data_IF_248218390601
#
_entry.id   IF_248218390601
#
_cell.length_a   1.000
_cell.length_b   1.000
_cell.length_c   1.000
_cell.angle_alpha   90.00
_cell.angle_beta   90.00
_cell.angle_gamma   90.00
#
_symmetry.space_group_name_H-M   'P 1'
#
loop_
_entity.id
_entity.type
_entity.pdbx_description
1 polymer ?
#
# COMPACT_ATOMS: atom_id res chain seq x y z
N UNK A 1 23.13 5.72 -23.21
CA UNK A 1 22.35 4.86 -22.37
C UNK A 1 22.04 5.14 -20.90
N UNK A 2 21.05 4.77 -20.34
CA UNK A 2 20.93 5.27 -18.78
C UNK A 2 20.48 4.05 -18.56
N UNK A 3 21.44 3.35 -17.34
CA UNK A 3 21.70 2.16 -16.64
C UNK A 3 20.70 2.61 -14.99
N UNK A 4 19.94 2.51 -14.61
CA UNK A 4 19.12 2.70 -13.04
C UNK A 4 19.42 1.16 -12.46
N UNK A 5 20.25 1.21 -11.54
CA UNK A 5 19.98 0.23 -10.61
C UNK A 5 20.40 0.32 -9.11
N UNK A 6 19.37 -0.20 -8.56
CA UNK A 6 18.66 -0.35 -6.88
C UNK A 6 19.95 -0.66 -6.51
N UNK A 7 21.07 -0.43 -5.05
CA UNK A 7 22.12 -0.99 -4.54
C UNK A 7 21.41 -2.11 -3.30
N UNK A 8 20.06 -2.28 -3.36
CA UNK A 8 18.88 -3.73 -2.61
C UNK A 8 19.13 -4.63 -3.99
N UNK A 9 19.07 -4.42 -5.41
CA UNK A 9 18.78 -5.45 -6.25
C UNK A 9 19.29 -6.93 -5.91
N UNK A 10 18.26 -7.89 -6.26
CA UNK A 10 19.07 -8.91 -5.67
C UNK A 10 18.95 -9.61 -7.10
N UNK A 11 17.88 -9.39 -7.83
CA UNK A 11 17.23 -10.11 -8.74
C UNK A 11 18.54 -9.45 -10.45
N UNK A 12 19.10 -8.12 -10.34
CA UNK A 12 19.77 -7.94 -11.25
C UNK A 12 20.44 -7.28 -10.55
N UNK A 13 21.38 -8.19 -9.74
CA UNK A 13 22.45 -6.76 -9.15
C UNK A 13 23.69 -5.63 -9.59
N UNK A 14 24.09 -5.38 -9.20
CA UNK A 14 25.08 -3.88 -9.81
C UNK A 14 26.35 -4.17 -10.13
N UNK A 15 26.86 -5.93 -10.69
CA UNK A 15 27.88 -6.18 -11.19
C UNK A 15 27.23 -6.40 -12.99
N UNK A 16 25.67 -6.72 -12.28
CA UNK A 16 25.12 -7.24 -14.00
C UNK A 16 24.51 -5.72 -14.75
N UNK A 17 24.07 -4.67 -14.05
CA UNK A 17 24.37 -3.01 -14.42
C UNK A 17 25.25 -2.95 -14.95
N UNK A 18 26.46 -2.56 -14.54
CA UNK A 18 27.88 -2.57 -15.01
C UNK A 18 28.26 -3.11 -16.57
N UNK A 19 28.04 -4.45 -16.36
CA UNK A 19 28.20 -5.29 -17.64
C UNK A 19 27.62 -4.92 -18.43
N UNK A 20 26.13 -4.67 -18.56
CA UNK A 20 25.63 -4.04 -19.32
C UNK A 20 25.44 -2.85 -20.03
N UNK A 21 26.11 -1.48 -19.20
CA UNK A 21 26.71 -0.71 -18.97
C UNK A 21 27.68 0.18 -20.37
N UNK A 22 28.17 -1.38 -19.83
CA UNK A 22 29.80 -1.48 -20.69
C UNK A 22 30.03 -2.01 -22.11
N UNK A 23 28.75 -2.31 -22.75
CA UNK A 23 28.36 -2.48 -23.99
C UNK A 23 28.06 -1.46 -25.31
N UNK A 24 27.95 -0.11 -23.63
CA UNK A 24 27.28 0.89 -24.73
C UNK A 24 28.06 2.26 -24.44
N UNK A 25 29.04 2.89 -25.45
CA UNK A 25 30.05 3.70 -25.21
C UNK A 25 29.71 5.45 -24.46
N UNK A 26 28.48 5.67 -24.70
CA UNK A 26 27.89 6.96 -23.88
C UNK A 26 26.84 6.08 -22.78
N UNK A 27 26.94 5.06 -22.10
CA UNK A 27 26.25 4.90 -20.95
C UNK A 27 26.50 5.71 -19.80
N UNK A 28 25.45 5.94 -19.03
CA UNK A 28 25.68 6.42 -17.55
C UNK A 28 24.92 5.32 -16.54
N UNK A 29 25.46 4.58 -15.81
CA UNK A 29 25.19 4.30 -14.27
C UNK A 29 25.09 4.94 -13.49
N UNK A 30 23.60 4.70 -12.70
CA UNK A 30 23.43 5.52 -11.75
C UNK A 30 22.95 4.65 -10.81
N UNK A 31 23.40 4.39 -10.41
CA UNK A 31 23.27 3.22 -8.48
C UNK A 31 22.32 4.57 -7.55
N UNK A 32 21.65 4.39 -7.36
CA UNK A 32 20.04 4.70 -6.38
C UNK A 32 20.10 3.64 -4.72
N UNK A 33 20.74 5.08 -3.98
CA UNK A 33 20.87 3.96 -2.57
C UNK A 33 19.28 3.61 -2.08
N UNK A 34 19.21 2.36 -1.27
CA UNK A 34 18.08 2.11 -0.73
C UNK A 34 17.01 1.21 -1.38
N UNK A 35 17.53 0.97 -2.93
CA UNK A 35 16.31 0.73 -3.85
C UNK A 35 16.40 -0.40 -4.35
N UNK A 36 15.40 -1.13 -4.59
CA UNK A 36 15.60 -2.96 -4.84
C UNK A 36 15.49 -2.63 -6.55
N UNK A 37 14.79 -3.92 -6.73
CA UNK A 37 14.35 -4.13 -8.42
C UNK A 37 13.50 -3.29 -8.96
N UNK A 38 13.80 -2.76 -10.20
CA UNK A 38 13.10 -2.00 -10.89
C UNK A 38 13.06 -0.44 -10.65
N UNK A 39 13.64 -0.40 -10.48
CA UNK A 39 14.54 1.22 -9.60
C UNK A 39 13.99 2.26 -9.95
N UNK A 40 13.32 2.30 -10.85
CA UNK A 40 12.60 3.94 -11.51
C UNK A 40 11.21 3.44 -11.64
N UNK A 41 10.46 2.59 -11.83
CA UNK A 41 8.87 2.27 -11.72
C UNK A 41 8.52 2.05 -10.04
N UNK A 42 9.38 1.03 -8.94
CA UNK A 42 9.22 1.41 -8.00
C UNK A 42 9.62 2.77 -6.47
N UNK A 43 9.84 3.76 -7.43
CA UNK A 43 10.07 4.72 -6.88
C UNK A 43 9.52 5.67 -6.11
N UNK A 44 9.10 5.23 -4.97
CA UNK A 44 8.53 6.14 -4.03
C UNK A 44 9.17 7.83 -3.55
N UNK A 45 9.99 7.88 -3.78
CA UNK A 45 10.92 9.24 -3.73
C UNK A 45 10.91 9.96 -4.62
N UNK A 46 10.51 9.52 -6.09
CA UNK A 46 10.33 10.56 -7.19
C UNK A 46 12.25 11.10 -7.91
N UNK A 47 12.91 10.21 -6.90
CA UNK A 47 14.16 10.52 -7.56
C UNK A 47 14.47 9.63 -8.60
N UNK A 48 14.70 8.05 -8.58
CA UNK A 48 15.13 7.46 -9.80
C UNK A 48 14.44 7.65 -11.07
N UNK A 49 13.05 7.86 -10.99
CA UNK A 49 11.48 8.21 -11.76
C UNK A 49 12.06 9.71 -12.45
N UNK A 50 12.27 10.78 -12.06
CA UNK A 50 13.01 11.63 -12.02
C UNK A 50 13.72 11.87 -13.23
N UNK A 51 15.17 11.21 -12.69
CA UNK A 51 16.18 10.98 -13.54
C UNK A 51 16.09 10.77 -15.03
N UNK A 52 15.09 9.34 -14.31
CA UNK A 52 14.16 8.61 -15.85
C UNK A 52 13.72 9.27 -16.73
N UNK A 53 12.94 10.35 -16.47
CA UNK A 53 11.89 11.42 -17.59
C UNK A 53 13.06 12.52 -17.60
N UNK A 54 13.73 12.50 -16.81
CA UNK A 54 14.58 13.91 -17.56
C UNK A 54 15.52 13.28 -18.61
N UNK A 55 15.78 11.87 -18.49
CA UNK A 55 16.79 11.74 -19.80
C UNK A 55 15.71 11.12 -20.78
N UNK A 56 14.93 10.71 -20.72
CA UNK A 56 14.18 10.62 -22.00
C UNK A 56 13.45 12.11 -22.76
N UNK A 57 13.56 12.77 -22.05
CA UNK A 57 13.21 14.22 -22.78
C UNK A 57 14.70 15.06 -23.20
N UNK A 58 15.71 14.93 -22.54
CA UNK A 58 16.55 15.58 -22.63
C UNK A 58 18.04 14.38 -22.76
N UNK A 59 18.48 13.48 -23.20
CA UNK A 59 19.02 12.59 -23.66
C UNK A 59 20.44 12.39 -22.19
N UNK A 60 19.73 13.52 -21.65
CA UNK A 60 21.13 13.45 -20.43
C UNK A 60 20.37 13.28 -18.82
N UNK A 61 20.78 12.58 -17.71
CA UNK A 61 20.29 12.20 -16.57
C UNK A 61 20.11 13.51 -15.92
N UNK A 62 20.99 14.38 -16.23
CA UNK A 62 20.90 16.20 -15.52
C UNK A 62 21.75 15.40 -13.56
N UNK A 63 21.02 16.30 -12.98
CA UNK A 63 21.59 15.91 -11.06
C UNK A 63 21.33 14.93 -10.98
N UNK A 64 21.81 14.11 -10.42
CA UNK A 64 21.94 12.69 -10.33
C UNK A 64 21.70 12.18 -8.66
N UNK A 65 22.62 13.64 -7.40
CA UNK A 65 22.42 13.18 -6.33
C UNK A 65 21.33 13.14 -5.43
N UNK A 66 20.36 13.01 -5.80
CA UNK A 66 19.11 12.42 -5.01
C UNK A 66 19.05 10.97 -5.01
N UNK A 67 20.26 10.14 -5.62
CA UNK A 67 20.49 8.55 -5.64
C UNK A 67 21.18 8.81 -4.53
N UNK A 68 22.04 9.79 -3.63
CA UNK A 68 22.69 8.79 -2.65
C UNK A 68 22.14 9.42 -1.21
N UNK A 69 20.67 10.32 -1.28
CA UNK A 69 20.25 10.43 -0.39
C UNK A 69 18.84 10.39 -0.89
N UNK A 70 18.47 8.84 -1.25
CA UNK A 70 16.90 7.88 -0.91
C UNK A 70 16.90 7.23 0.39
N UNK A 71 15.69 7.23 1.27
CA UNK A 71 15.66 7.28 2.49
C UNK A 71 15.79 5.21 2.82
N UNK A 72 16.54 5.19 4.02
CA UNK A 72 16.73 3.88 4.19
C UNK A 72 15.41 3.27 4.31
N UNK A 73 15.29 2.03 3.77
CA UNK A 73 14.42 0.91 3.96
C UNK A 73 14.34 0.74 5.54
N UNK A 74 13.16 1.66 6.20
CA UNK A 74 13.00 1.20 7.70
C UNK A 74 12.37 -0.79 8.01
N UNK A 75 12.81 -1.34 8.74
CA UNK A 75 12.22 -2.67 9.18
C UNK A 75 10.77 -1.95 9.60
N UNK A 76 9.48 -2.74 9.06
CA UNK A 76 8.42 -2.63 9.61
C UNK A 76 8.40 -2.73 10.75
N UNK A 77 7.34 -1.44 11.30
CA UNK A 77 7.35 -1.89 13.06
C UNK A 77 6.32 -2.98 13.43
N UNK A 78 6.70 -3.19 14.32
CA UNK A 78 5.68 -4.14 14.76
C UNK A 78 4.18 -4.18 14.61
N UNK A 79 3.80 -5.28 14.33
CA UNK A 79 2.05 -4.87 14.04
C UNK A 79 1.39 -4.99 15.23
N UNK A 80 0.58 -4.48 16.20
CA UNK A 80 -0.79 -4.79 16.88
C UNK A 80 -1.44 -6.25 17.16
N UNK A 81 -1.01 -7.08 17.66
CA UNK A 81 -1.53 -8.37 18.16
C UNK A 81 -3.09 -8.15 18.48
N UNK A 82 -3.27 -7.28 19.43
CA UNK A 82 -4.58 -7.08 19.42
C UNK A 82 -5.06 -5.58 19.26
N UNK A 83 -6.44 -4.98 19.24
CA UNK A 83 -7.12 -4.25 19.32
C UNK A 83 -6.55 -3.07 20.35
N UNK A 84 -6.44 -4.00 21.22
CA UNK A 84 -5.81 -2.49 22.14
C UNK A 84 -4.71 -1.70 21.91
N UNK A 85 -3.80 -2.54 21.67
CA UNK A 85 -2.37 -1.75 21.19
C UNK A 85 -2.65 -0.81 19.75
N UNK A 86 -3.95 -1.37 19.08
CA UNK A 86 -4.05 -0.43 17.80
C UNK A 86 -3.66 1.08 17.92
N UNK A 87 -3.12 1.97 16.68
CA UNK A 87 -3.65 2.89 16.90
C UNK A 87 -4.73 3.55 16.45
N UNK A 88 -5.32 4.55 16.74
CA UNK A 88 -6.12 5.52 16.60
C UNK A 88 -6.25 6.27 15.56
N UNK A 89 -7.71 6.14 14.68
CA UNK A 89 -8.23 6.74 13.40
C UNK A 89 -8.28 8.07 14.00
N UNK A 90 -8.05 8.79 12.87
CA UNK A 90 -8.66 10.64 13.66
C UNK A 90 -9.87 10.79 13.59
N UNK A 91 -10.76 11.91 14.03
CA UNK A 91 -12.05 11.97 13.76
C UNK A 91 -11.78 13.27 12.49
N UNK A 92 -12.81 12.93 11.12
CA UNK A 92 -13.29 14.22 10.56
C UNK A 92 -15.05 14.54 10.59
N UNK A 93 -15.13 15.87 10.51
CA UNK A 93 -16.50 16.39 10.66
C UNK A 93 -16.41 16.28 11.83
N UNK A 94 -18.22 17.11 12.37
CA UNK A 94 -18.88 17.78 13.52
C UNK A 94 -19.70 16.43 13.68
N UNK A 95 -19.87 15.55 13.11
CA UNK A 95 -21.12 14.33 13.06
C UNK A 95 -20.09 13.19 13.80
N UNK A 96 -19.41 12.87 13.99
CA UNK A 96 -18.17 12.22 14.54
C UNK A 96 -18.43 11.64 15.83
N UNK A 97 -19.16 10.64 16.61
CA UNK A 97 -19.28 10.21 17.81
C UNK A 97 -18.83 9.03 18.48
N UNK A 98 -17.70 8.81 17.22
CA UNK A 98 -16.38 7.75 17.69
C UNK A 98 -15.96 7.95 19.34
N UNK A 99 -15.56 7.26 19.92
CA UNK A 99 -15.03 6.57 21.15
C UNK A 99 -13.62 6.16 20.40
N UNK A 100 -12.86 6.37 21.65
CA UNK A 100 -10.72 5.83 21.70
C UNK A 100 -11.22 4.60 20.93
N UNK A 101 -12.14 3.32 21.79
CA UNK A 101 -12.03 1.91 20.95
C UNK A 101 -12.47 1.70 19.88
N UNK A 102 -13.64 2.84 18.96
CA UNK A 102 -14.22 3.14 18.06
C UNK A 102 -13.14 3.67 16.67
N UNK A 103 -12.19 3.94 17.11
CA UNK A 103 -10.86 4.77 16.83
C UNK A 103 -10.57 3.96 16.31
N UNK A 104 -9.97 3.40 17.44
CA UNK A 104 -9.01 2.03 16.90
C UNK A 104 -9.06 0.92 16.14
N UNK A 105 -10.83 0.48 16.45
CA UNK A 105 -11.40 -0.23 15.46
C UNK A 105 -11.41 0.26 14.09
N UNK A 106 -11.77 0.97 13.67
CA UNK A 106 -11.28 2.19 12.22
C UNK A 106 -10.51 1.87 11.63
N UNK A 107 -9.27 2.16 12.75
CA UNK A 107 -8.00 2.02 11.89
C UNK A 107 -7.67 0.44 11.50
N UNK A 108 -7.54 -0.55 12.72
CA UNK A 108 -7.96 -2.20 12.06
C UNK A 108 -8.84 -2.00 11.19
N UNK A 109 -10.07 -1.92 11.21
CA UNK A 109 -10.22 -2.43 9.70
C UNK A 109 -10.24 -1.70 8.68
N UNK A 110 -9.34 -0.52 8.37
CA UNK A 110 -8.85 -0.47 7.08
C UNK A 110 -7.66 -1.35 7.23
N UNK A 111 -6.75 -1.18 8.45
CA UNK A 111 -5.46 -2.29 7.92
C UNK A 111 -6.04 -3.44 7.11
N UNK A 112 -7.16 -4.53 7.71
CA UNK A 112 -7.55 -5.36 7.11
C UNK A 112 -7.68 -5.48 5.75
N UNK A 113 -8.11 -4.29 5.42
CA UNK A 113 -8.64 -4.37 3.81
C UNK A 113 -7.29 -4.13 3.05
N UNK A 114 -6.07 -2.56 3.40
CA UNK A 114 -4.90 -2.84 3.28
C UNK A 114 -4.39 -4.13 2.88
N UNK A 115 -4.36 -4.89 4.08
CA UNK A 115 -3.63 -6.55 4.06
C UNK A 115 -3.93 -7.26 3.15
N UNK A 116 -5.35 -7.34 2.75
CA UNK A 116 -6.14 -8.37 1.92
C UNK A 116 -5.48 -7.70 0.18
N UNK A 117 -5.84 -6.28 -0.03
CA UNK A 117 -5.24 -6.08 -1.16
C UNK A 117 -3.57 -6.27 -1.27
N UNK A 118 -2.95 -5.90 -0.46
CA UNK A 118 -1.51 -6.38 -0.54
C UNK A 118 -1.10 -7.61 -0.82
N UNK A 119 -1.48 -8.54 0.08
CA UNK A 119 -1.51 -10.00 -0.18
C UNK A 119 -1.73 -10.62 -1.65
N UNK A 120 -3.29 -9.90 -1.95
CA UNK A 120 -3.61 -10.13 -3.26
C UNK A 120 -2.52 -9.62 -4.21
N UNK A 121 -2.08 -8.27 -4.30
CA UNK A 121 -0.91 -7.77 -5.12
C UNK A 121 0.29 -9.01 -5.41
N UNK A 122 0.50 -8.87 -4.23
CA UNK A 122 2.20 -10.03 -3.79
C UNK A 122 1.46 -11.29 -4.63
N UNK A 123 0.95 -11.99 -4.50
CA UNK A 123 0.66 -13.26 -4.46
C UNK A 123 -0.43 -13.40 -6.29
N UNK A 124 -1.18 -12.72 -6.59
CA UNK A 124 -2.01 -12.50 -7.90
C UNK A 124 -3.24 -13.34 -7.52
N UNK A 125 -3.21 -14.12 -6.58
CA UNK A 125 -4.23 -15.69 -6.75
C UNK A 125 -5.80 -14.96 -6.11
N UNK A 126 -6.67 -16.12 -6.43
CA UNK A 126 -8.11 -15.93 -6.32
C UNK A 126 -8.29 -16.04 -4.53
N UNK A 127 -7.72 -16.57 -4.20
CA UNK A 127 -8.17 -16.94 -2.38
C UNK A 127 -6.27 -16.36 -1.53
N UNK A 128 -6.56 -15.94 -0.45
CA UNK A 128 -5.54 -15.55 0.63
C UNK A 128 -6.58 -15.84 1.74
N UNK A 129 -5.78 -15.17 2.75
CA UNK A 129 -5.79 -15.25 4.71
C UNK A 129 -5.04 -13.88 4.70
N UNK A 130 -5.68 -13.37 5.92
CA UNK A 130 -5.65 -12.32 6.88
C UNK A 130 -4.37 -12.51 6.99
N UNK A 131 -3.40 -11.09 7.92
CA UNK A 131 -2.47 -11.22 8.67
C UNK A 131 -2.87 -12.47 10.46
N UNK A 132 -3.57 -12.36 10.54
CA UNK A 132 -3.65 -13.17 11.93
C UNK A 132 -4.89 -14.34 11.49
N UNK A 133 -5.25 -14.36 10.67
CA UNK A 133 -6.30 -15.59 10.05
C UNK A 133 -7.35 -15.18 9.56
N UNK A 134 -8.78 -15.63 8.68
CA UNK A 134 -9.20 -15.22 8.38
C UNK A 134 -8.59 -15.77 6.98
N UNK A 135 -9.91 -15.26 5.79
CA UNK A 135 -9.81 -15.49 4.89
C UNK A 135 -10.14 -14.46 3.43
N UNK A 136 -9.79 -14.21 2.39
CA UNK A 136 -10.47 -13.48 1.57
C UNK A 136 -10.70 -14.16 0.21
N UNK A 137 -11.54 -13.96 -0.77
CA UNK A 137 -11.23 -14.59 -2.14
C UNK A 137 -11.28 -13.24 -3.07
N UNK A 138 -10.78 -13.37 -4.65
CA UNK A 138 -10.78 -12.28 -5.17
C UNK A 138 -10.92 -12.53 -6.51
N UNK A 139 -11.58 -11.56 -6.94
CA UNK A 139 -12.08 -11.89 -8.33
C UNK A 139 -11.65 -10.93 -9.39
N UNK A 140 -10.97 -10.38 -10.83
CA UNK A 140 -10.78 -9.75 -11.78
C UNK A 140 -9.12 -10.12 -11.94
N UNK A 141 -8.80 -9.55 -12.87
CA UNK A 141 -7.34 -10.00 -13.85
C UNK A 141 -6.47 -8.90 -13.70
N UNK A 142 -5.14 -9.34 -13.71
CA UNK A 142 -4.25 -8.59 -13.13
C UNK A 142 -3.67 -7.44 -14.18
N UNK A 143 -3.37 -8.54 -15.66
CA UNK A 143 -3.04 -7.86 -16.76
C UNK A 143 -3.74 -6.92 -17.66
N UNK A 144 -5.39 -7.71 -17.16
CA UNK A 144 -6.42 -7.01 -17.85
C UNK A 144 -6.84 -5.48 -17.27
N UNK A 145 -6.03 -4.86 -16.42
CA UNK A 145 -6.78 -3.67 -15.60
C UNK A 145 -8.10 -4.03 -15.44
N UNK A 146 -8.85 -4.73 -15.41
CA UNK A 146 -9.71 -5.19 -14.76
C UNK A 146 -10.14 -4.30 -13.44
N UNK A 147 -11.06 -4.34 -12.62
CA UNK A 147 -11.42 -3.99 -11.40
C UNK A 147 -11.56 -4.64 -10.32
N UNK A 148 -10.70 -5.33 -9.04
CA UNK A 148 -10.53 -6.25 -8.50
C UNK A 148 -11.87 -6.06 -7.82
N UNK A 149 -12.14 -7.21 -7.17
CA UNK A 149 -13.09 -7.53 -5.83
C UNK A 149 -12.87 -8.44 -5.32
N UNK A 150 -12.22 -8.06 -4.09
CA UNK A 150 -12.30 -8.92 -2.91
C UNK A 150 -13.69 -9.09 -2.16
N UNK A 151 -13.82 -10.31 -1.36
CA UNK A 151 -14.52 -10.58 -0.20
C UNK A 151 -14.03 -11.30 1.02
N UNK A 152 -14.39 -10.26 1.85
CA UNK A 152 -13.15 -11.09 3.00
C UNK A 152 -14.65 -11.61 4.10
N UNK A 153 -14.10 -12.68 4.85
CA UNK A 153 -14.63 -13.54 5.34
C UNK A 153 -13.83 -14.12 6.83
N UNK A 154 -14.43 -13.14 7.87
CA UNK A 154 -13.49 -13.20 9.01
C UNK A 154 -11.84 -12.31 9.12
N UNK A 155 -11.30 -11.75 8.40
CA UNK A 155 -9.92 -11.62 7.96
C UNK A 155 -9.99 -10.91 9.16
N UNK A 156 -8.44 -10.99 9.49
CA UNK A 156 -7.66 -10.53 10.52
C UNK A 156 -6.28 -9.58 10.67
N UNK A 157 -6.46 -8.90 10.38
CA UNK A 157 -5.16 -7.74 11.12
C UNK A 157 -5.05 -7.98 12.23
N UNK A 158 -5.39 -8.36 13.53
CA UNK A 158 -5.24 -8.09 14.66
C UNK A 158 -5.93 -9.65 15.28
N UNK A 159 -5.48 -10.05 16.05
CA UNK A 159 -6.48 -11.74 16.94
C UNK A 159 -7.71 -11.33 16.82
N UNK A 160 -8.17 -10.43 17.65
CA UNK A 160 -9.72 -10.18 18.14
C UNK A 160 -10.24 -9.58 17.63
N UNK A 161 -10.36 -8.73 15.95
CA UNK A 161 -11.29 -7.88 15.58
C UNK A 161 -11.22 -9.17 14.38
N UNK A 162 -12.66 -9.38 13.77
CA UNK A 162 -12.70 -10.12 12.18
C UNK A 162 -13.59 -8.99 11.96
N UNK A 163 -13.03 -9.44 10.25
CA UNK A 163 -13.59 -8.31 9.36
C UNK A 163 -14.13 -8.82 8.46
N UNK A 164 -15.23 -8.36 7.64
CA UNK A 164 -15.89 -9.53 7.11
C UNK A 164 -16.68 -8.67 5.81
N UNK A 165 -16.76 -8.63 4.73
CA UNK A 165 -17.50 -7.61 3.55
C UNK A 165 -16.98 -7.57 2.32
N UNK A 166 -17.28 -6.60 1.59
CA UNK A 166 -16.60 -6.91 -0.27
C UNK A 166 -15.82 -5.74 -0.61
N UNK A 167 -14.50 -5.46 -0.91
CA UNK A 167 -13.68 -4.55 -1.37
C UNK A 167 -13.46 -4.67 -2.81
N UNK A 168 -13.73 -3.56 -3.20
CA UNK A 168 -13.05 -3.06 -5.08
C UNK A 168 -12.53 -1.78 -4.54
N UNK A 169 -11.62 -2.47 -5.81
CA UNK A 169 -10.46 -1.47 -6.12
C UNK A 169 -10.10 -1.32 -7.75
N UNK A 170 -11.03 -0.21 -7.99
CA UNK A 170 -10.57 0.22 -9.33
C UNK A 170 -9.18 0.78 -9.62
N UNK A 171 -8.85 -0.13 -10.67
CA UNK A 171 -7.32 0.05 -11.08
C UNK A 171 -7.45 1.43 -12.30
N UNK A 172 -8.20 1.77 -13.11
CA UNK A 172 -8.06 2.95 -13.73
C UNK A 172 -8.40 4.15 -13.47
N UNK A 173 -9.32 3.94 -12.58
CA UNK A 173 -9.66 5.54 -11.77
C UNK A 173 -9.09 5.33 -10.51
N UNK A 174 -8.08 4.57 -10.02
CA UNK A 174 -7.42 4.60 -8.77
C UNK A 174 -7.97 5.02 -7.69
N UNK A 175 -9.40 4.12 -7.30
CA UNK A 175 -10.12 4.10 -6.10
C UNK A 175 -10.36 2.89 -5.25
N UNK A 176 -10.42 2.98 -4.42
CA UNK A 176 -10.60 1.73 -3.18
C UNK A 176 -11.46 1.76 -2.76
N UNK A 177 -12.50 1.10 -2.72
CA UNK A 177 -14.13 1.21 -1.68
C UNK A 177 -14.27 -0.18 -1.36
N UNK A 178 -14.54 -0.02 0.16
CA UNK A 178 -15.11 -1.49 0.96
C UNK A 178 -16.40 -1.24 1.86
N UNK A 179 -17.42 -1.97 1.56
CA UNK A 179 -18.21 -2.03 2.67
C UNK A 179 -17.84 -3.47 3.40
N UNK A 180 -17.76 -2.95 4.95
CA UNK A 180 -17.42 -3.97 5.61
C UNK A 180 -18.06 -3.89 6.54
N UNK A 181 -18.25 -5.26 7.80
CA UNK A 181 -18.30 -5.62 8.84
C UNK A 181 -17.72 -6.29 10.13
N UNK A 182 -17.51 -5.44 11.42
CA UNK A 182 -16.66 -5.79 12.42
C UNK A 182 -17.34 -6.61 13.80
N UNK A 183 -17.21 -7.59 13.96
CA UNK A 183 -16.90 -8.80 14.82
C UNK A 183 -15.93 -9.16 16.19
N UNK A 184 -16.32 -9.00 17.28
CA UNK A 184 -15.21 -9.48 18.48
C UNK A 184 -15.11 -8.55 18.74
N UNK A 185 -13.56 -8.07 19.71
CA UNK A 185 -13.51 -6.94 20.37
C UNK A 185 -14.29 -5.67 19.95
N UNK A 186 -14.74 -5.25 18.73
CA UNK A 186 -15.22 -4.24 17.96
C UNK A 186 -16.52 -5.09 17.35
N UNK A 187 -17.39 -3.98 17.28
CA UNK A 187 -18.67 -4.54 16.24
C UNK A 187 -19.17 -3.59 15.67
N UNK A 188 -19.62 -3.59 14.21
CA UNK A 188 -19.91 -1.93 13.32
C UNK A 188 -20.00 -2.59 12.29
N UNK A 189 -20.50 -1.52 11.47
CA UNK A 189 -19.72 -1.58 9.65
C UNK A 189 -19.51 -0.12 9.74
N UNK A 190 -18.13 -0.45 8.39
CA UNK A 190 -17.82 0.65 7.63
C UNK A 190 -18.02 0.33 6.60
N UNK A 191 -18.35 1.93 5.76
CA UNK A 191 -17.58 2.22 4.49
C UNK A 191 -16.05 2.58 4.38
N UNK A 192 -15.35 2.31 3.28
CA UNK A 192 -13.81 2.66 3.49
C UNK A 192 -13.57 3.43 1.88
N UNK A 193 -13.31 4.46 1.83
CA UNK A 193 -12.42 4.87 0.56
C UNK A 193 -11.21 5.27 0.79
N UNK A 194 -10.13 5.28 -0.64
CA UNK A 194 -9.05 6.11 -0.45
C UNK A 194 -9.10 6.14 -2.18
N UNK A 195 -8.17 7.15 -2.72
CA UNK A 195 -7.33 7.06 -4.02
C UNK A 195 -6.00 6.53 -3.89
N UNK A 196 -5.78 5.45 -4.13
CA UNK A 196 -4.96 4.27 -4.74
C UNK A 196 -3.69 5.11 -4.92
N UNK A 197 -4.05 6.35 -6.13
CA UNK A 197 -2.98 6.81 -7.01
C UNK A 197 -1.73 7.98 -6.46
N UNK A 198 -3.15 8.30 -5.21
CA UNK A 198 -2.06 9.54 -4.67
C UNK A 198 -1.32 9.01 -3.83
N UNK A 199 0.14 10.06 -3.76
CA UNK A 199 1.22 9.58 -2.84
C UNK A 199 1.04 9.64 -1.12
N UNK A 200 0.15 10.25 -0.71
CA UNK A 200 -0.04 10.45 0.77
C UNK A 200 -1.66 10.72 0.59
N UNK A 201 -2.06 8.86 0.48
CA UNK A 201 -3.51 8.69 0.02
C UNK A 201 -4.46 9.51 1.36
N UNK A 202 -5.49 9.81 1.76
CA UNK A 202 -6.10 9.34 2.94
C UNK A 202 -7.15 8.46 2.82
N UNK A 203 -7.37 7.15 3.92
CA UNK A 203 -8.72 6.71 3.79
C UNK A 203 -9.57 7.28 4.82
N UNK A 204 -10.63 7.25 4.04
CA UNK A 204 -12.15 8.21 4.96
C UNK A 204 -12.85 6.71 5.02
N UNK A 205 -13.44 6.62 6.55
CA UNK A 205 -14.24 5.79 7.45
C UNK A 205 -15.47 6.68 7.77
N UNK A 206 -16.81 5.78 7.10
CA UNK A 206 -17.79 6.19 7.47
C UNK A 206 -18.62 5.22 7.77
N UNK A 207 -19.59 5.15 9.14
CA UNK A 207 -20.56 3.90 9.48
C UNK A 207 -20.82 4.28 10.96
N UNK A 208 -20.64 2.96 11.12
CA UNK A 208 -21.38 2.41 12.97
C UNK A 208 -20.53 1.82 13.59
N UNK A 209 -19.96 2.25 14.89
CA UNK A 209 -18.82 1.27 15.69
C UNK A 209 -19.40 1.52 17.06
N UNK A 210 -19.94 0.25 17.96
CA UNK A 210 -20.26 0.48 19.43
C UNK A 210 -22.07 1.16 19.20
N UNK A 211 -22.35 1.41 17.93
CA UNK A 211 -24.05 1.95 18.00
C UNK A 211 -23.61 3.16 17.93
N UNK A 212 -22.39 3.52 17.50
CA UNK A 212 -22.31 5.45 17.38
C UNK A 212 -21.99 5.46 16.06
N UNK A 213 -22.13 6.29 15.29
CA UNK A 213 -22.00 7.23 14.29
C UNK A 213 -20.78 7.79 14.16
N UNK A 214 -19.70 7.39 13.05
CA UNK A 214 -18.52 7.66 12.70
C UNK A 214 -18.00 7.83 11.53
N UNK A 215 -17.55 9.62 11.64
CA UNK A 215 -16.20 9.78 10.49
C UNK A 215 -14.92 10.19 10.81
N UNK A 216 -14.10 9.08 10.46
CA UNK A 216 -12.69 8.95 10.60
C UNK A 216 -12.04 8.15 8.96
N UNK A 217 -10.77 9.44 9.62
CA UNK A 217 -9.74 9.22 8.57
C UNK A 217 -8.41 8.69 8.95
N UNK A 218 -7.58 8.21 8.08
CA UNK A 218 -6.40 7.20 8.61
C UNK A 218 -5.56 7.50 7.40
N UNK A 219 -4.20 7.66 6.92
CA UNK A 219 -3.50 7.41 5.83
C UNK A 219 -3.86 6.00 5.60
N UNK A 220 -3.91 6.03 4.10
CA UNK A 220 -4.32 5.20 3.24
C UNK A 220 -3.23 4.18 3.45
N UNK A 221 -3.71 2.51 3.79
CA UNK A 221 -3.14 1.35 3.37
C UNK A 221 -2.50 1.06 2.62
#
# INVERSE_FOLDING_TARGET
MLVLDGDLDAITPLGDSRRAAALFPNATLVQVRNTGHVTALADYADCASGIARRFLTTLSPGDVGCAERTPEVHVVPEFPRLLRGAPGAERYGAADRSTAAGRRAAWVAARTVGDALARWWNMYGSKGHGLRGGSFTAAGEYLAYSPIRLRLQGARFVGDVAVTGKVAWDRRAGTVRARIRLSGAASGRLGIAWDARAVRATARLRGSLGGRRVYLRIPAP
#
